data_IF_226727072281
#
_entry.id   IF_226727072281
#
_cell.length_a   1.000
_cell.length_b   1.000
_cell.length_c   1.000
_cell.angle_alpha   90.00
_cell.angle_beta   90.00
_cell.angle_gamma   90.00
#
_symmetry.space_group_name_H-M   'P 1'
#
loop_
_entity.id
_entity.type
_entity.pdbx_description
1 polymer ?
#
# COMPACT_ATOMS: atom_id res chain seq x y z
N UNK A 1 6.52 -28.29 19.70
CA UNK A 1 6.94 -27.52 19.22
C UNK A 1 6.99 -28.35 17.76
N UNK A 2 6.36 -28.76 16.51
CA UNK A 2 5.96 -29.10 15.69
C UNK A 2 6.50 -28.35 14.32
N UNK A 3 7.97 -28.29 14.35
CA UNK A 3 8.36 -27.80 12.61
C UNK A 3 7.04 -27.81 11.93
N UNK A 4 6.67 -27.11 11.35
CA UNK A 4 5.05 -27.51 9.84
C UNK A 4 6.49 -27.02 9.26
N UNK A 5 6.68 -28.28 8.52
CA UNK A 5 7.63 -28.10 7.15
C UNK A 5 6.63 -27.59 6.25
N UNK A 6 7.43 -26.24 5.47
CA UNK A 6 6.57 -25.73 4.71
C UNK A 6 6.22 -26.50 3.14
N UNK A 7 4.77 -26.51 3.35
CA UNK A 7 4.73 -27.08 1.72
C UNK A 7 5.53 -26.80 0.59
N UNK A 8 5.62 -28.17 -0.33
CA UNK A 8 6.70 -27.77 -1.44
C UNK A 8 5.83 -26.37 -2.30
N UNK A 9 4.65 -26.25 -2.10
CA UNK A 9 3.86 -24.72 -2.65
C UNK A 9 4.12 -23.50 -2.44
N UNK A 10 4.48 -23.27 -0.56
CA UNK A 10 4.79 -22.26 -0.04
C UNK A 10 6.82 -22.35 -0.13
N UNK A 11 7.20 -23.07 -0.80
CA UNK A 11 8.78 -23.07 -0.74
C UNK A 11 8.83 -22.63 -1.98
N UNK A 12 8.16 -23.27 -3.54
CA UNK A 12 8.38 -22.63 -4.59
C UNK A 12 7.59 -21.13 -4.38
N UNK A 13 6.64 -20.68 -4.02
CA UNK A 13 6.60 -19.46 -4.24
C UNK A 13 7.46 -18.32 -3.10
N UNK A 14 7.96 -18.71 -2.32
CA UNK A 14 8.80 -17.92 -1.32
C UNK A 14 10.26 -17.74 -2.42
N UNK A 15 10.39 -18.48 -3.23
CA UNK A 15 11.74 -18.87 -4.21
C UNK A 15 10.95 -17.73 -5.21
N UNK A 16 10.52 -17.79 -5.95
CA UNK A 16 9.47 -17.14 -6.67
C UNK A 16 9.36 -15.62 -6.72
N UNK A 17 9.09 -15.74 -5.38
CA UNK A 17 9.19 -13.77 -4.65
C UNK A 17 10.45 -13.51 -4.23
N UNK A 18 11.44 -14.38 -4.45
CA UNK A 18 12.49 -14.11 -3.91
C UNK A 18 13.56 -13.29 -5.06
N UNK A 19 13.53 -14.46 -6.28
CA UNK A 19 13.95 -14.12 -7.59
C UNK A 19 13.31 -12.74 -7.89
N UNK A 20 12.33 -12.72 -7.74
CA UNK A 20 11.28 -11.54 -8.28
C UNK A 20 11.76 -9.71 -7.67
N UNK A 21 12.42 -9.85 -6.17
CA UNK A 21 12.96 -8.97 -5.83
C UNK A 21 14.79 -8.70 -5.93
N UNK A 22 15.40 -9.51 -6.28
CA UNK A 22 16.41 -9.82 -6.86
C UNK A 22 16.65 -9.25 -7.82
N UNK A 23 15.32 -9.76 -9.12
CA UNK A 23 15.27 -9.24 -10.90
C UNK A 23 14.90 -7.47 -10.39
N UNK A 24 14.13 -6.98 -9.41
CA UNK A 24 13.53 -6.00 -9.42
C UNK A 24 14.40 -5.17 -9.24
N UNK A 25 15.71 -5.25 -7.95
CA UNK A 25 16.74 -4.59 -7.73
C UNK A 25 17.81 -4.69 -8.61
N UNK A 26 18.43 -5.46 -9.55
CA UNK A 26 18.75 -5.17 -10.70
C UNK A 26 18.29 -4.64 -11.62
N UNK A 27 17.10 -4.28 -11.63
CA UNK A 27 16.52 -3.32 -12.80
C UNK A 27 16.89 -2.47 -12.91
N UNK A 28 15.98 -2.12 -11.02
CA UNK A 28 16.20 -0.22 -10.63
C UNK A 28 17.97 0.10 -10.79
N UNK A 29 18.60 -0.40 -10.07
CA UNK A 29 20.05 -0.06 -10.64
C UNK A 29 20.65 -0.36 -12.35
N UNK A 30 20.12 -0.84 -13.33
CA UNK A 30 20.31 -0.68 -14.31
C UNK A 30 19.54 0.67 -14.83
N UNK A 31 18.28 0.97 -14.36
CA UNK A 31 17.84 2.34 -14.56
C UNK A 31 17.91 3.39 -14.18
N UNK A 32 19.12 3.69 -13.11
CA UNK A 32 19.61 4.37 -12.61
C UNK A 32 20.99 4.71 -13.58
N UNK A 33 21.98 3.62 -13.37
CA UNK A 33 22.99 3.95 -14.56
C UNK A 33 22.85 4.03 -16.03
N UNK A 34 21.61 3.34 -16.37
CA UNK A 34 21.27 4.24 -17.89
C UNK A 34 20.49 5.66 -17.71
N UNK A 35 19.92 5.79 -16.98
CA UNK A 35 19.52 7.09 -16.85
C UNK A 35 20.84 8.21 -16.57
N UNK A 36 21.14 8.22 -15.75
CA UNK A 36 22.76 8.83 -15.68
C UNK A 36 23.65 9.19 -17.10
N UNK A 37 23.95 7.75 -17.64
CA UNK A 37 24.54 7.42 -19.14
C UNK A 37 23.95 8.34 -20.12
N UNK A 38 22.10 8.32 -20.28
CA UNK A 38 21.48 8.70 -21.33
C UNK A 38 21.27 10.13 -21.03
N UNK A 39 21.22 11.07 -19.97
CA UNK A 39 20.68 11.94 -19.03
C UNK A 39 19.37 12.03 -19.18
N UNK A 40 18.75 10.88 -19.02
CA UNK A 40 17.23 11.15 -18.93
C UNK A 40 16.71 11.31 -17.80
N UNK A 41 15.88 12.55 -18.07
CA UNK A 41 14.88 12.43 -16.12
C UNK A 41 13.89 11.34 -16.09
N UNK A 42 13.20 11.00 -17.24
CA UNK A 42 12.56 10.18 -17.01
C UNK A 42 12.88 8.42 -16.39
N UNK A 43 13.68 8.11 -17.01
CA UNK A 43 14.57 6.94 -16.89
C UNK A 43 15.08 7.11 -15.18
N UNK A 44 15.90 8.27 -14.66
CA UNK A 44 15.96 8.38 -13.53
C UNK A 44 15.00 8.08 -12.52
N UNK A 45 13.94 8.82 -12.91
CA UNK A 45 12.65 8.91 -12.05
C UNK A 45 12.04 7.69 -11.96
N UNK A 46 12.22 6.48 -12.70
CA UNK A 46 11.66 5.07 -12.98
C UNK A 46 12.71 4.48 -12.12
N UNK A 47 13.98 4.23 -11.97
CA UNK A 47 14.99 4.26 -11.05
C UNK A 47 14.91 4.70 -9.36
N UNK A 48 14.71 5.46 -9.36
CA UNK A 48 14.69 6.45 -8.53
C UNK A 48 13.48 5.84 -7.92
N UNK A 49 12.36 5.95 -8.31
CA UNK A 49 11.32 5.34 -7.68
C UNK A 49 10.82 3.82 -7.36
N UNK A 50 11.57 3.34 -7.74
CA UNK A 50 11.70 1.41 -8.02
C UNK A 50 12.69 1.34 -6.96
N UNK A 51 14.01 1.82 -7.00
CA UNK A 51 14.80 1.86 -5.22
C UNK A 51 13.98 2.43 -4.18
N UNK A 52 13.40 3.18 -4.16
CA UNK A 52 12.56 4.02 -3.14
C UNK A 52 11.73 2.87 -2.62
N UNK A 53 10.59 2.67 -3.37
CA UNK A 53 9.61 1.62 -3.21
C UNK A 53 10.34 0.14 -2.80
N UNK A 54 11.40 -0.49 -2.86
CA UNK A 54 12.10 -1.69 -1.74
C UNK A 54 12.75 -1.02 -0.65
N UNK A 55 13.26 -0.07 -0.64
CA UNK A 55 13.39 0.54 0.69
C UNK A 55 12.69 0.95 2.04
N UNK A 56 11.37 1.53 1.13
CA UNK A 56 10.28 1.32 1.70
C UNK A 56 9.74 0.51 2.36
N UNK A 57 9.78 -0.61 1.66
CA UNK A 57 8.52 -1.56 1.18
C UNK A 57 9.10 -2.51 2.34
N UNK A 58 10.69 -2.37 2.16
CA UNK A 58 11.50 -3.23 3.24
C UNK A 58 11.44 -2.95 5.01
N UNK A 59 11.03 -1.79 4.88
CA UNK A 59 10.87 -0.86 6.33
C UNK A 59 9.75 -1.06 6.48
N UNK A 60 8.19 -1.21 5.93
CA UNK A 60 6.92 -1.08 5.99
C UNK A 60 6.81 -3.11 7.07
N UNK A 61 7.73 -3.94 6.56
CA UNK A 61 7.78 -4.77 6.55
C UNK A 61 8.67 -5.23 8.06
N UNK A 62 9.26 -4.47 8.70
CA UNK A 62 10.51 -4.08 9.92
C UNK A 62 9.05 -3.65 11.01
N UNK A 63 8.34 -2.49 10.30
CA UNK A 63 7.17 -2.23 11.51
C UNK A 63 6.38 -3.08 11.33
N UNK A 64 5.51 -4.13 10.68
CA UNK A 64 4.35 -5.00 10.70
C UNK A 64 5.56 -6.48 12.14
N UNK A 65 6.62 -6.55 11.60
CA UNK A 65 7.46 -7.56 12.57
C UNK A 65 7.40 -6.73 14.01
N UNK A 66 7.22 -5.02 14.16
CA UNK A 66 7.31 -4.72 15.15
C UNK A 66 6.12 -4.43 15.84
N UNK A 67 5.30 -4.34 14.77
CA UNK A 67 3.71 -4.49 15.56
C UNK A 67 3.02 -5.30 16.22
N UNK A 68 3.60 -6.68 15.52
CA UNK A 68 2.77 -8.20 15.95
C UNK A 68 4.43 -8.67 17.07
N UNK A 69 4.87 -7.79 17.69
CA UNK A 69 5.82 -8.12 18.79
C UNK A 69 4.68 -7.95 20.20
N UNK A 70 3.74 -7.34 19.87
CA UNK A 70 2.58 -7.15 21.22
C UNK A 70 2.87 -6.15 21.89
N UNK A 71 1.73 -6.16 23.23
CA UNK A 71 1.92 -5.33 24.03
C UNK A 71 3.53 -5.10 25.02
N UNK A 72 3.74 -4.08 25.68
CA UNK A 72 5.18 -4.18 26.55
C UNK A 72 4.70 -2.99 28.00
N UNK A 73 5.36 -2.89 28.39
CA UNK A 73 4.99 -1.74 29.99
C UNK A 73 4.96 -0.53 29.36
N UNK A 74 6.08 -0.21 28.26
CA UNK A 74 5.82 1.22 27.96
C UNK A 74 4.92 1.31 27.08
N UNK A 75 3.81 0.33 26.20
CA UNK A 75 3.65 0.72 25.00
C UNK A 75 2.53 -0.67 25.74
N UNK A 76 1.42 0.18 26.30
CA UNK A 76 0.50 -0.99 26.57
C UNK A 76 -0.38 -1.59 26.22
N UNK A 77 -1.19 -0.92 24.84
CA UNK A 77 -2.04 -1.25 24.18
C UNK A 77 -1.32 -1.93 22.62
N UNK A 78 0.20 -2.28 22.84
CA UNK A 78 1.07 -2.53 21.27
C UNK A 78 1.48 -1.43 20.33
N UNK A 79 1.74 -1.62 19.01
CA UNK A 79 2.94 -0.44 17.90
C UNK A 79 2.71 -0.63 17.15
N UNK A 80 0.79 -0.84 17.48
CA UNK A 80 0.01 -1.14 15.95
C UNK A 80 0.21 0.43 14.96
N UNK A 81 -0.01 1.74 15.66
CA UNK A 81 0.11 2.72 14.91
C UNK A 81 2.05 3.27 14.61
N UNK A 82 2.39 2.10 14.66
CA UNK A 82 4.30 1.96 14.15
C UNK A 82 3.34 1.58 11.90
N UNK A 83 2.21 0.94 11.75
CA UNK A 83 2.01 0.57 10.39
C UNK A 83 1.68 1.89 9.89
N UNK A 84 0.56 2.64 10.16
CA UNK A 84 0.27 3.87 9.95
C UNK A 84 1.15 4.79 9.79
N UNK A 85 1.86 5.17 10.71
CA UNK A 85 3.49 5.50 10.38
C UNK A 85 4.09 5.30 9.61
N UNK A 86 4.65 4.15 9.36
CA UNK A 86 5.42 3.80 8.62
C UNK A 86 4.96 4.20 7.21
N UNK A 87 3.68 3.90 6.39
CA UNK A 87 2.85 4.04 5.72
C UNK A 87 2.76 5.40 5.06
N UNK A 88 2.68 6.34 5.80
CA UNK A 88 2.84 7.73 6.14
C UNK A 88 4.38 8.34 5.25
N UNK A 89 5.08 8.19 6.17
CA UNK A 89 6.41 8.45 5.80
C UNK A 89 6.62 7.93 4.29
N UNK A 90 6.33 6.47 3.97
CA UNK A 90 6.86 5.78 2.54
C UNK A 90 5.24 7.10 1.04
N UNK A 91 4.38 6.93 1.72
CA UNK A 91 3.72 8.17 0.90
C UNK A 91 4.27 9.77 1.15
N UNK A 92 5.00 10.17 2.31
CA UNK A 92 5.46 11.36 1.95
C UNK A 92 6.92 11.53 1.07
N UNK A 93 7.98 10.67 1.71
CA UNK A 93 9.07 9.93 0.82
C UNK A 93 8.47 10.33 -0.73
N UNK A 94 7.73 9.24 -1.47
CA UNK A 94 7.02 8.79 -2.79
C UNK A 94 6.96 10.37 -3.49
N UNK A 95 6.00 11.54 -2.66
CA UNK A 95 5.45 12.91 -2.69
C UNK A 95 6.70 13.42 -3.29
N UNK A 96 7.15 13.53 -2.32
CA UNK A 96 8.43 14.08 -2.15
C UNK A 96 9.24 13.94 -3.43
N UNK A 97 9.67 12.73 -3.79
CA UNK A 97 9.96 12.40 -5.09
C UNK A 97 9.07 12.39 -6.45
N UNK A 98 8.10 12.89 -6.59
CA UNK A 98 7.22 13.29 -7.46
C UNK A 98 7.56 14.97 -8.07
N UNK A 99 7.67 15.45 -6.54
CA UNK A 99 7.65 16.95 -6.66
C UNK A 99 8.60 17.41 -6.91
N UNK A 100 9.75 16.93 -6.50
CA UNK A 100 11.02 17.22 -7.04
C UNK A 100 11.54 17.08 -8.72
N UNK A 101 11.22 15.39 -9.03
CA UNK A 101 11.14 15.51 -10.66
C UNK A 101 10.26 16.27 -11.16
N UNK A 102 9.04 16.74 -10.94
CA UNK A 102 8.30 17.19 -11.69
C UNK A 102 8.79 18.97 -11.87
N UNK A 103 9.47 19.81 -10.59
CA UNK A 103 10.22 20.98 -10.28
C UNK A 103 11.04 20.79 -11.21
N UNK A 104 12.15 19.94 -11.47
CA UNK A 104 13.38 19.72 -11.99
C UNK A 104 12.77 19.42 -13.51
N UNK A 105 11.81 18.48 -13.96
CA UNK A 105 11.65 18.62 -14.97
C UNK A 105 10.89 20.39 -15.66
N UNK A 106 10.28 20.91 -14.83
CA UNK A 106 9.62 22.18 -15.11
C UNK A 106 10.82 23.22 -15.50
N UNK A 107 11.99 22.77 -14.93
CA UNK A 107 13.14 23.55 -14.98
C UNK A 107 13.46 23.39 -16.68
N UNK A 108 13.90 22.03 -16.37
CA UNK A 108 14.63 21.77 -17.65
C UNK A 108 14.00 22.72 -19.04
N UNK A 109 12.29 22.53 -19.20
CA UNK A 109 11.58 22.95 -19.76
C UNK A 109 12.24 24.70 -20.06
N UNK A 110 11.63 25.57 -18.99
CA UNK A 110 12.23 26.84 -19.17
C UNK A 110 13.58 26.89 -19.56
N UNK A 111 14.92 26.36 -19.36
CA UNK A 111 15.97 26.38 -19.79
C UNK A 111 15.77 26.11 -21.42
N UNK A 112 15.12 25.41 -22.07
CA UNK A 112 14.94 24.86 -23.50
C UNK A 112 15.30 23.87 -24.07
N UNK A 113 14.80 22.91 -22.79
CA UNK A 113 14.79 21.47 -22.94
C UNK A 113 16.04 20.90 -23.00
N UNK A 114 15.87 19.45 -23.01
CA UNK A 114 17.27 18.58 -22.77
C UNK A 114 17.33 17.84 -23.66
N UNK A 115 19.14 18.00 -24.03
CA UNK A 115 19.94 17.17 -25.18
C UNK A 115 19.26 15.32 -24.69
N UNK A 116 18.56 14.72 -24.27
CA UNK A 116 18.00 13.48 -24.31
C UNK A 116 18.44 12.89 -25.51
N UNK A 117 19.18 11.40 -25.36
CA UNK A 117 19.55 10.69 -26.65
C UNK A 117 18.08 10.12 -26.83
N UNK A 118 17.22 10.35 -27.75
CA UNK A 118 15.81 10.13 -27.99
C UNK A 118 15.93 8.19 -28.17
N UNK A 119 16.94 8.04 -29.07
CA UNK A 119 17.26 6.37 -29.12
C UNK A 119 17.71 5.54 -27.95
N UNK A 120 18.71 6.08 -26.60
CA UNK A 120 18.46 6.06 -25.57
C UNK A 120 17.72 5.49 -24.75
N UNK A 121 16.33 6.80 -24.93
CA UNK A 121 15.17 6.49 -24.60
C UNK A 121 14.10 5.57 -24.80
N UNK A 122 14.29 5.09 -26.12
CA UNK A 122 13.49 4.29 -26.49
C UNK A 122 14.34 2.73 -26.39
N UNK A 123 15.12 2.37 -26.77
CA UNK A 123 16.20 1.32 -26.35
C UNK A 123 15.54 0.92 -24.75
N UNK A 124 15.80 1.89 -23.60
CA UNK A 124 15.76 1.18 -22.30
C UNK A 124 14.17 1.08 -22.12
N UNK A 125 13.24 1.57 -22.95
CA UNK A 125 11.62 1.48 -22.59
C UNK A 125 11.69 0.05 -23.06
N UNK A 126 12.13 -0.35 -24.39
CA UNK A 126 12.26 -1.69 -25.05
C UNK A 126 12.50 -2.88 -24.09
N UNK A 127 13.27 -2.31 -23.34
CA UNK A 127 14.30 -3.85 -22.56
C UNK A 127 13.40 -3.67 -21.28
N UNK A 128 13.66 -2.70 -21.07
CA UNK A 128 12.64 -2.22 -19.24
C UNK A 128 11.55 -3.46 -19.76
N UNK A 129 10.69 -3.02 -20.45
CA UNK A 129 9.11 -3.53 -20.81
C UNK A 129 9.08 -5.22 -21.22
N UNK A 130 10.47 -5.33 -21.79
CA UNK A 130 10.50 -7.09 -22.17
C UNK A 130 11.05 -7.29 -20.68
N UNK A 131 11.86 -7.05 -20.08
CA UNK A 131 12.10 -7.48 -18.53
C UNK A 131 11.05 -7.63 -17.43
N UNK A 132 9.67 -6.47 -17.88
CA UNK A 132 8.66 -6.60 -17.27
C UNK A 132 7.84 -7.63 -17.56
N UNK A 133 7.81 -7.62 -18.52
CA UNK A 133 6.75 -8.79 -19.09
C UNK A 133 7.27 -10.02 -19.05
N UNK A 134 8.12 -10.34 -19.18
CA UNK A 134 8.98 -11.73 -19.29
C UNK A 134 9.22 -11.89 -17.17
N UNK A 135 9.06 -10.86 -16.65
CA UNK A 135 8.38 -11.27 -14.54
C UNK A 135 7.36 -11.59 -14.76
N UNK A 136 6.60 -10.82 -15.60
CA UNK A 136 4.89 -10.90 -15.34
C UNK A 136 4.32 -12.13 -15.72
N UNK A 137 5.08 -12.71 -16.89
CA UNK A 137 4.53 -13.98 -17.22
C UNK A 137 5.75 -15.36 -16.27
N UNK A 138 6.57 -14.71 -16.15
CA UNK A 138 7.19 -15.86 -14.70
C UNK A 138 6.13 -16.07 -13.84
N UNK A 139 5.88 -14.99 -12.63
CA UNK A 139 5.34 -15.12 -11.60
C UNK A 139 3.89 -15.76 -12.37
N UNK A 140 3.40 -15.14 -13.31
CA UNK A 140 1.86 -16.18 -13.62
C UNK A 140 1.44 -17.13 -13.86
N UNK A 141 2.56 -18.02 -14.39
CA UNK A 141 3.32 -19.62 -14.62
C UNK A 141 3.16 -20.50 -13.66
N UNK A 142 3.69 -19.59 -12.35
CA UNK A 142 4.22 -20.54 -10.78
C UNK A 142 3.06 -20.71 -9.82
N UNK A 143 1.94 -19.59 -10.02
CA UNK A 143 1.34 -19.63 -9.45
C UNK A 143 -0.03 -19.13 -8.95
N UNK A 144 -0.86 -18.57 -10.13
CA UNK A 144 -1.90 -17.95 -10.03
C UNK A 144 -3.27 -17.83 -8.92
N UNK A 145 -3.07 -18.86 -8.18
CA UNK A 145 -3.72 -18.79 -7.01
C UNK A 145 -3.35 -18.54 -5.77
N UNK A 146 -2.23 -18.01 -5.55
CA UNK A 146 -1.27 -16.54 -4.53
C UNK A 146 -1.62 -15.37 -4.62
N UNK A 147 -2.44 -14.91 -3.76
CA UNK A 147 -2.56 -13.51 -3.71
C UNK A 147 -1.23 -12.93 -3.31
N UNK A 148 0.01 -13.29 -3.04
CA UNK A 148 1.26 -12.41 -2.97
C UNK A 148 1.64 -12.53 -4.56
N UNK A 149 1.62 -14.31 -5.35
CA UNK A 149 2.28 -13.73 -6.43
C UNK A 149 1.20 -12.79 -7.63
N UNK A 150 -0.06 -12.97 -7.09
CA UNK A 150 -0.74 -12.06 -8.09
C UNK A 150 -0.48 -10.88 -7.43
N UNK A 151 -0.41 -10.01 -6.40
CA UNK A 151 0.31 -8.90 -5.97
C UNK A 151 1.04 -8.81 -6.86
N UNK A 152 2.09 -9.14 -6.74
CA UNK A 152 3.85 -8.93 -7.21
C UNK A 152 3.71 -8.98 -9.06
N UNK A 153 2.96 -9.69 -9.15
CA UNK A 153 2.29 -9.72 -10.95
C UNK A 153 1.82 -8.40 -11.46
N UNK A 154 1.19 -7.85 -10.61
CA UNK A 154 0.73 -6.58 -10.56
C UNK A 154 1.61 -5.54 -10.97
N UNK A 155 2.96 -5.43 -9.85
CA UNK A 155 3.51 -4.49 -10.16
C UNK A 155 4.68 -4.92 -11.37
N UNK A 156 4.50 -5.61 -11.67
CA UNK A 156 5.06 -6.22 -12.71
C UNK A 156 5.18 -5.46 -14.33
N UNK A 157 3.38 -5.77 -14.13
CA UNK A 157 2.08 -5.29 -15.24
C UNK A 157 2.33 -3.94 -15.24
N UNK A 158 2.70 -2.82 -14.38
CA UNK A 158 2.76 -2.10 -14.26
C UNK A 158 3.61 -1.29 -14.41
N UNK A 159 5.00 -2.09 -13.89
CA UNK A 159 6.25 -1.76 -14.63
C UNK A 159 6.24 -1.60 -16.30
N UNK A 160 5.93 -2.21 -16.68
CA UNK A 160 5.72 -2.30 -18.43
C UNK A 160 4.52 -1.77 -19.11
N UNK A 161 3.80 -1.10 -18.06
CA UNK A 161 2.89 -0.14 -18.57
C UNK A 161 3.92 1.25 -18.69
N UNK A 162 4.79 1.60 -17.58
CA UNK A 162 5.56 2.72 -17.37
C UNK A 162 6.69 2.65 -18.49
N UNK A 163 7.14 1.28 -18.40
CA UNK A 163 8.10 0.81 -19.68
C UNK A 163 7.29 1.36 -21.28
N UNK A 164 6.17 1.21 -21.05
CA UNK A 164 5.74 1.19 -22.72
C UNK A 164 5.52 2.93 -23.13
N UNK A 165 4.82 3.56 -21.65
CA UNK A 165 4.82 4.97 -21.88
C UNK A 165 6.27 5.72 -22.48
N UNK A 166 7.41 5.20 -21.88
CA UNK A 166 8.98 5.31 -21.96
C UNK A 166 9.10 5.50 -23.62
N UNK A 167 8.81 4.42 -23.92
CA UNK A 167 9.18 3.57 -25.34
C UNK A 167 8.62 4.81 -26.09
N UNK A 168 6.92 4.36 -25.86
CA UNK A 168 6.08 5.24 -26.77
C UNK A 168 6.64 7.14 -27.33
N UNK A 169 7.11 7.63 -25.90
CA UNK A 169 7.63 8.44 -25.41
C UNK A 169 9.12 9.01 -26.64
N UNK A 170 9.92 8.09 -26.67
CA UNK A 170 11.50 8.10 -27.00
C UNK A 170 11.18 7.76 -28.45
N UNK A 171 10.13 7.10 -29.53
CA UNK A 171 9.70 7.15 -30.39
C UNK A 171 9.46 8.22 -30.91
N UNK A 172 8.51 8.95 -30.48
CA UNK A 172 7.72 10.13 -31.03
C UNK A 172 9.22 11.09 -30.90
N UNK A 173 10.10 10.84 -29.71
CA UNK A 173 11.22 11.95 -29.91
C UNK A 173 12.12 11.50 -31.00
N UNK A 174 11.97 10.29 -31.39
CA UNK A 174 12.60 10.29 -32.89
C UNK A 174 12.38 10.72 -34.33
N UNK A 175 11.05 10.62 -33.97
CA UNK A 175 10.31 11.15 -35.51
C UNK A 175 10.36 12.47 -35.44
N UNK A 176 10.17 13.24 -34.09
CA UNK A 176 10.03 14.89 -34.18
C UNK A 176 11.85 15.29 -34.44
N UNK A 177 12.54 14.70 -34.51
CA UNK A 177 13.90 14.52 -34.39
C UNK A 177 14.23 14.96 -35.96
N UNK A 178 13.00 14.39 -36.88
CA UNK A 178 13.56 13.64 -38.24
C UNK A 178 12.69 14.70 -38.74
N UNK A 179 11.80 15.36 -38.31
CA UNK A 179 10.61 16.32 -38.87
C UNK A 179 10.83 18.23 -38.76
N UNK A 180 10.04 18.80 -39.08
CA UNK A 180 9.80 20.28 -38.81
C UNK A 180 10.42 20.50 -37.67
N UNK A 181 9.79 20.08 -36.85
CA UNK A 181 9.62 20.60 -35.68
C UNK A 181 11.16 20.17 -34.75
N UNK A 182 12.34 20.14 -35.19
CA UNK A 182 13.41 19.86 -35.00
C UNK A 182 13.97 20.40 -33.73
N UNK A 183 13.01 20.76 -32.86
CA UNK A 183 13.55 21.38 -31.20
C UNK A 183 12.74 21.05 -29.81
N UNK A 184 11.45 20.16 -30.59
CA UNK A 184 10.10 19.53 -29.63
C UNK A 184 10.97 18.54 -29.22
N UNK A 185 11.85 17.47 -29.89
CA UNK A 185 12.77 16.32 -29.38
C UNK A 185 13.31 16.43 -27.86
N UNK A 186 13.57 18.01 -27.47
CA UNK A 186 14.48 18.10 -26.51
C UNK A 186 13.29 17.96 -25.34
N UNK A 187 12.14 18.36 -25.48
CA UNK A 187 11.17 18.85 -24.39
C UNK A 187 10.55 17.16 -23.73
N UNK A 188 11.02 16.31 -24.88
CA UNK A 188 10.02 14.82 -24.99
C UNK A 188 10.38 14.09 -23.43
N UNK A 189 11.44 14.02 -23.10
CA UNK A 189 11.88 13.48 -21.64
C UNK A 189 11.50 14.09 -20.38
N UNK A 190 11.29 15.66 -20.29
CA UNK A 190 10.68 16.20 -19.49
C UNK A 190 9.35 16.10 -19.32
N UNK A 191 8.61 15.93 -20.67
CA UNK A 191 6.78 15.71 -20.85
C UNK A 191 6.57 14.37 -20.17
N UNK A 192 7.05 13.63 -20.31
CA UNK A 192 7.37 12.02 -19.81
C UNK A 192 7.30 12.28 -18.42
N UNK A 193 8.29 13.04 -17.67
CA UNK A 193 8.30 12.97 -16.49
C UNK A 193 7.12 13.69 -15.65
N UNK A 194 6.37 14.62 -16.57
CA UNK A 194 5.13 15.19 -15.77
C UNK A 194 4.46 14.42 -15.94
N UNK A 195 4.34 13.79 -17.15
CA UNK A 195 2.86 12.80 -17.46
C UNK A 195 3.24 11.42 -16.20
N UNK A 196 4.46 10.93 -16.20
CA UNK A 196 5.12 10.10 -15.05
C UNK A 196 4.51 10.31 -14.00
N UNK A 197 4.85 11.69 -13.59
CA UNK A 197 4.37 12.45 -12.00
C UNK A 197 2.83 12.49 -11.59
N UNK A 198 1.95 12.73 -12.54
CA UNK A 198 0.21 12.89 -12.34
C UNK A 198 -0.51 11.16 -12.53
N UNK A 199 0.64 10.08 -13.49
CA UNK A 199 0.47 9.32 -13.10
C UNK A 199 0.49 8.31 -12.10
N UNK A 200 1.56 8.92 -11.51
CA UNK A 200 1.99 7.84 -10.39
C UNK A 200 1.22 8.85 -8.75
N UNK A 201 1.28 9.72 -8.83
CA UNK A 201 0.58 10.76 -7.80
C UNK A 201 -0.22 10.50 -7.10
N UNK A 202 -1.45 9.66 -7.68
CA UNK A 202 -2.71 8.70 -6.96
C UNK A 202 -1.79 7.93 -5.91
N UNK A 203 -1.15 7.11 -6.36
CA UNK A 203 -0.88 5.91 -5.15
C UNK A 203 -0.65 6.60 -3.38
N UNK A 204 0.40 7.48 -3.70
CA UNK A 204 1.29 8.06 -2.54
C UNK A 204 0.28 8.91 -1.92
N UNK A 205 -0.45 9.56 -2.74
CA UNK A 205 -1.62 10.18 -1.63
C UNK A 205 -2.39 9.89 -1.32
N UNK A 206 -2.80 8.81 -1.90
CA UNK A 206 -3.61 7.74 -1.09
C UNK A 206 -3.24 6.86 0.48
N UNK A 207 -1.84 7.14 0.12
CA UNK A 207 -1.53 6.25 1.25
C UNK A 207 -1.17 7.50 2.33
N UNK A 208 -0.96 8.82 2.42
CA UNK A 208 -0.73 10.18 3.55
C UNK A 208 -1.56 9.90 3.53
N UNK A 209 -3.26 9.67 2.85
CA UNK A 209 -4.75 10.03 3.79
C UNK A 209 -5.21 9.17 4.17
N UNK A 210 -4.74 7.70 4.44
CA UNK A 210 -4.88 6.48 4.55
C UNK A 210 -4.25 6.37 5.99
N UNK A 211 -3.17 6.90 5.92
CA UNK A 211 -2.28 7.07 7.25
C UNK A 211 -2.66 8.11 8.37
N UNK A 212 -2.82 9.19 7.45
CA UNK A 212 -3.81 10.38 8.59
C UNK A 212 -4.98 9.85 8.81
N UNK A 213 -5.85 9.23 8.51
CA UNK A 213 -6.94 8.70 8.65
C UNK A 213 -7.05 7.31 9.64
N UNK A 214 -6.17 6.54 9.60
CA UNK A 214 -5.75 5.25 10.31
C UNK A 214 -5.03 6.01 12.12
N UNK A 215 -3.93 6.97 11.87
CA UNK A 215 -3.47 7.70 12.93
C UNK A 215 -4.36 8.54 13.89
N UNK A 216 -5.41 9.16 13.39
CA UNK A 216 -6.58 9.53 13.91
C UNK A 216 -7.90 8.80 14.38
N UNK A 217 -7.35 7.33 14.49
CA UNK A 217 -8.67 6.76 14.60
C UNK A 217 -9.97 6.73 14.22
N UNK A 218 -9.77 6.93 12.83
CA UNK A 218 -11.07 7.16 11.88
C UNK A 218 -12.14 5.34 11.68
N UNK A 219 -12.87 5.94 11.66
CA UNK A 219 -14.06 4.87 11.53
C UNK A 219 -13.04 3.96 10.08
N UNK A 220 -13.36 2.46 10.25
CA UNK A 220 -12.70 0.93 9.64
C UNK A 220 -13.71 1.51 8.31
N UNK A 221 -13.06 0.60 7.27
CA UNK A 221 -13.68 0.71 5.75
C UNK A 221 -15.47 -0.07 5.84
N UNK A 222 -16.31 0.67 5.28
CA UNK A 222 -17.48 0.78 5.01
C UNK A 222 -18.19 -0.80 5.49
N UNK A 223 -17.23 -1.78 4.18
CA UNK A 223 -17.54 -2.71 4.02
C UNK A 223 -16.87 -3.96 5.90
N UNK A 224 -15.86 -3.36 6.47
CA UNK A 224 -15.68 -3.90 8.04
C UNK A 224 -16.79 -3.43 8.60
N UNK A 225 -17.63 -2.27 8.63
CA UNK A 225 -18.40 -1.54 9.36
C UNK A 225 -19.80 -2.41 9.18
N UNK A 226 -19.94 -2.80 7.81
CA UNK A 226 -21.04 -3.43 8.18
C UNK A 226 -20.96 -5.00 8.74
N UNK A 227 -19.86 -5.75 8.63
CA UNK A 227 -19.21 -6.91 9.09
C UNK A 227 -19.65 -6.65 10.68
N UNK A 228 -19.13 -5.51 11.51
CA UNK A 228 -19.39 -5.21 12.72
C UNK A 228 -20.92 -5.14 13.32
N UNK A 229 -21.18 -4.24 12.61
CA UNK A 229 -22.72 -3.92 12.70
C UNK A 229 -23.74 -5.54 12.81
N UNK A 230 -23.33 -6.14 11.83
CA UNK A 230 -24.26 -7.75 11.75
C UNK A 230 -23.70 -8.20 13.20
N UNK A 231 -22.14 -8.17 13.01
CA UNK A 231 -22.00 -9.05 14.30
C UNK A 231 -23.06 -8.66 15.71
N UNK A 232 -22.85 -7.27 15.77
CA UNK A 232 -23.58 -6.61 16.93
C UNK A 232 -24.85 -6.81 16.93
N UNK A 233 -25.46 -6.69 16.04
CA UNK A 233 -27.28 -7.15 15.63
C UNK A 233 -27.35 -8.42 16.37
N UNK A 234 -26.51 -9.50 15.71
CA UNK A 234 -26.91 -10.72 16.18
C UNK A 234 -26.68 -11.06 18.15
N UNK A 235 -25.41 -10.40 18.19
CA UNK A 235 -25.53 -10.44 19.88
C UNK A 235 -26.78 -10.02 20.65
N UNK A 236 -27.11 -8.39 20.39
CA UNK A 236 -28.05 -7.61 20.42
C UNK A 236 -29.45 -8.84 20.82
N UNK A 237 -30.17 -9.09 19.16
CA UNK A 237 -31.10 -9.99 19.17
C UNK A 237 -31.13 -11.19 20.44
N UNK A 238 -29.93 -12.21 20.52
CA UNK A 238 -29.64 -12.77 20.84
C UNK A 238 -29.62 -12.99 22.28
N UNK A 239 -29.52 -11.60 22.88
CA UNK A 239 -29.85 -11.32 24.54
C UNK A 239 -30.42 -10.23 24.68
N UNK A 240 -31.69 -10.02 23.90
CA UNK A 240 -32.73 -8.92 24.36
C UNK A 240 -32.23 -7.61 24.67
N UNK A 241 -30.97 -7.08 23.55
CA UNK A 241 -30.50 -6.22 24.22
C UNK A 241 -31.39 -4.92 23.18
N UNK A 242 -31.15 -3.61 23.85
CA UNK A 242 -31.96 -2.57 23.40
C UNK A 242 -30.86 -1.93 21.86
N UNK A 243 -31.10 -1.00 21.68
CA UNK A 243 -30.09 -0.03 20.51
C UNK A 243 -29.02 0.39 21.04
N UNK A 244 -27.70 -0.19 20.63
CA UNK A 244 -26.40 0.01 21.15
C UNK A 244 -26.05 1.40 20.46
N UNK A 245 -25.16 1.76 21.42
CA UNK A 245 -24.14 2.86 20.98
C UNK A 245 -22.92 2.19 20.20
N UNK A 246 -22.15 2.66 19.59
CA UNK A 246 -21.32 1.96 18.71
C UNK A 246 -20.42 2.29 18.37
N UNK A 247 -19.08 2.70 18.52
CA UNK A 247 -17.99 3.12 18.09
C UNK A 247 -16.95 2.19 17.55
N UNK A 248 -16.35 2.81 16.52
CA UNK A 248 -15.48 1.80 15.89
C UNK A 248 -14.29 2.61 15.15
N UNK A 249 -13.12 1.75 15.55
CA UNK A 249 -11.92 2.42 15.39
C UNK A 249 -10.58 1.18 14.28
N UNK A 250 -10.07 1.62 13.77
CA UNK A 250 -8.93 0.91 13.10
C UNK A 250 -7.62 1.51 13.39
N UNK A 251 -6.52 0.81 13.67
CA UNK A 251 -5.78 1.08 13.74
C UNK A 251 -4.26 -0.26 12.97
N UNK A 252 -3.49 -0.33 11.74
CA UNK A 252 -2.95 -1.19 12.08
C UNK A 252 -3.58 -2.57 12.05
N UNK A 253 -3.03 -3.50 12.37
CA UNK A 253 -4.13 -4.90 11.97
C UNK A 253 -5.26 -4.82 13.63
N UNK A 254 -5.18 -4.24 14.84
CA UNK A 254 -6.11 -4.05 15.41
C UNK A 254 -7.37 -3.09 15.39
N UNK A 255 -8.39 -3.42 15.43
CA UNK A 255 -9.65 -3.06 15.39
C UNK A 255 -10.19 -2.88 16.54
N UNK A 256 -10.51 -1.65 17.24
CA UNK A 256 -11.13 -1.43 18.26
C UNK A 256 -12.77 -1.22 18.34
N UNK A 257 -13.65 -1.93 19.17
CA UNK A 257 -15.11 -1.64 19.19
C UNK A 257 -15.56 -1.77 20.08
N UNK A 258 -16.10 -0.59 20.69
CA UNK A 258 -16.89 -0.09 21.88
C UNK A 258 -18.02 -0.40 21.64
N UNK A 259 -18.73 -1.12 22.44
CA UNK A 259 -20.75 -1.26 22.25
C UNK A 259 -21.06 -0.72 23.92
N UNK A 260 -22.16 0.21 23.62
CA UNK A 260 -22.58 0.17 24.87
C UNK A 260 -24.11 0.46 24.46
N UNK A 261 -24.93 -0.02 25.77
CA UNK A 261 -25.98 -0.34 26.12
C UNK A 261 -26.77 -0.04 26.85
N UNK A 262 -27.83 1.02 27.06
CA UNK A 262 -28.80 1.32 28.15
C UNK A 262 -29.96 0.32 28.69
N UNK A 263 -29.77 -0.32 29.77
CA UNK A 263 -30.70 -1.44 30.47
C UNK A 263 -31.04 -0.56 31.45
N UNK A 264 -32.65 -1.60 31.60
CA UNK A 264 -33.17 -1.29 32.89
C UNK A 264 -32.79 -1.46 33.86
N UNK A 265 -32.65 -0.97 35.04
CA UNK A 265 -32.59 -1.21 36.45
C UNK A 265 -32.77 -2.56 36.91
N UNK A 266 -31.74 -3.51 38.05
CA UNK A 266 -31.98 -4.80 38.63
C UNK A 266 -32.30 -5.55 37.39
N UNK A 267 -32.12 -5.71 36.54
CA UNK A 267 -32.53 -6.98 35.78
C UNK A 267 -30.88 -7.41 35.20
N UNK A 268 -29.19 -6.60 35.34
CA UNK A 268 -28.32 -7.05 34.50
C UNK A 268 -27.36 -6.92 35.89
N UNK A 269 -26.67 -7.83 35.66
CA UNK A 269 -25.39 -8.23 36.62
C UNK A 269 -24.06 -8.00 35.60
N UNK A 270 -22.79 -9.06 36.57
CA UNK A 270 -21.63 -8.58 36.10
C UNK A 270 -21.99 -10.09 34.78
N UNK A 271 -22.52 -10.81 35.49
CA UNK A 271 -22.45 -12.11 34.89
C UNK A 271 -23.12 -11.93 33.01
N UNK A 272 -24.09 -11.59 33.05
CA UNK A 272 -24.84 -11.45 32.00
C UNK A 272 -23.68 -10.21 31.02
N UNK A 273 -23.42 -9.30 32.09
CA UNK A 273 -22.41 -8.51 30.81
C UNK A 273 -20.91 -9.50 30.79
N UNK A 274 -20.74 -10.34 30.87
CA UNK A 274 -19.40 -10.99 30.39
C UNK A 274 -19.88 -12.14 29.75
N UNK A 275 -21.14 -12.63 29.58
CA UNK A 275 -21.40 -13.61 29.00
C UNK A 275 -21.92 -12.28 27.10
N UNK A 276 -22.21 -11.53 27.42
CA UNK A 276 -22.51 -10.71 26.39
C UNK A 276 -20.82 -10.41 25.77
N UNK A 277 -19.78 -10.05 25.98
CA UNK A 277 -18.59 -9.91 26.09
C UNK A 277 -17.76 -11.20 25.30
N UNK A 278 -18.50 -12.57 25.93
CA UNK A 278 -18.19 -13.61 25.14
C UNK A 278 -18.19 -14.01 23.95
N UNK A 279 -19.61 -13.41 23.65
CA UNK A 279 -20.79 -14.11 22.68
C UNK A 279 -19.89 -12.89 21.40
N UNK A 280 -19.83 -11.11 21.58
CA UNK A 280 -19.33 -10.29 20.83
C UNK A 280 -17.75 -10.68 20.56
N UNK A 281 -17.02 -11.22 21.22
CA UNK A 281 -15.76 -11.49 20.99
C UNK A 281 -15.49 -12.75 19.83
N UNK A 282 -16.10 -14.05 20.20
CA UNK A 282 -16.11 -14.79 19.37
C UNK A 282 -17.01 -14.77 18.38
N UNK A 283 -18.39 -13.84 18.15
CA UNK A 283 -18.34 -12.94 16.67
C UNK A 283 -17.65 -12.42 15.83
N UNK A 284 -17.34 -11.33 16.70
CA UNK A 284 -15.53 -10.17 16.27
C UNK A 284 -14.58 -11.58 15.61
N UNK A 285 -14.10 -12.45 15.77
CA UNK A 285 -13.01 -13.53 16.17
C UNK A 285 -12.69 -14.23 14.74
N UNK A 286 -14.08 -14.03 13.63
CA UNK A 286 -14.07 -14.03 12.35
C UNK A 286 -13.47 -13.07 11.07
N UNK A 287 -12.85 -11.90 11.77
CA UNK A 287 -12.65 -11.05 11.08
C UNK A 287 -11.36 -10.54 10.71
N UNK A 288 -10.49 -10.62 10.04
CA UNK A 288 -9.48 -11.00 9.34
C UNK A 288 -8.47 -9.75 10.51
N UNK A 289 -8.64 -8.81 11.48
CA UNK A 289 -8.20 -8.52 12.73
C UNK A 289 -7.93 -8.77 13.40
N UNK A 290 -6.78 -8.07 14.62
CA UNK A 290 -7.13 -8.75 16.26
C UNK A 290 -8.21 -7.31 16.71
N UNK A 291 -9.66 -8.31 17.03
CA UNK A 291 -10.48 -7.33 17.95
C UNK A 291 -9.86 -6.80 19.10
N UNK A 292 -10.17 -5.64 19.12
CA UNK A 292 -10.33 -5.02 20.99
C UNK A 292 -11.75 -4.24 21.21
N UNK A 293 -12.64 -5.15 22.26
CA UNK A 293 -13.80 -5.25 22.31
C UNK A 293 -13.92 -4.45 23.54
N UNK A 294 -14.72 -3.83 23.89
CA UNK A 294 -15.34 -3.03 25.09
C UNK A 294 -16.79 -3.30 25.37
N UNK A 295 -17.38 -3.65 25.83
CA UNK A 295 -18.86 -3.73 25.97
C UNK A 295 -19.06 -3.03 27.56
N UNK A 296 -20.08 -2.22 27.89
CA UNK A 296 -20.10 -1.20 28.67
C UNK A 296 -22.26 -1.30 28.69
N UNK A 297 -22.22 -1.66 29.57
CA UNK A 297 -24.03 -2.28 29.91
C UNK A 297 -23.96 -1.06 30.98
N UNK A 298 -25.49 -0.23 30.69
CA UNK A 298 -25.51 0.76 32.14
C UNK A 298 -26.73 1.16 32.12
N UNK A 299 -26.98 1.52 33.17
CA UNK A 299 -28.69 2.27 33.62
C UNK A 299 -29.00 3.38 33.56
N UNK A 300 -27.23 4.05 33.36
CA UNK A 300 -27.55 5.71 33.67
C UNK A 300 -26.85 5.96 31.77
N UNK A 301 -28.00 7.28 30.73
CA UNK A 301 -27.69 7.33 30.16
C UNK A 301 -26.88 8.32 29.84
N UNK A 302 -26.31 9.00 30.87
CA UNK A 302 -24.81 10.17 30.55
C UNK A 302 -23.68 9.21 30.58
N UNK A 303 -23.20 8.11 31.28
CA UNK A 303 -22.70 6.99 31.44
C UNK A 303 -22.24 6.31 29.60
N UNK A 304 -23.39 6.38 29.12
CA UNK A 304 -23.41 5.38 27.53
C UNK A 304 -22.72 5.92 26.54
N UNK A 305 -21.48 5.35 26.25
CA UNK A 305 -20.01 5.76 25.57
C UNK A 305 -20.81 6.75 24.28
#
# INVERSE_FOLDING_TARGET
>A
MADVEPTRSAQHEQRALRVSMAVSVALSVVALVWGLAAGSQVILLDGVYAILGLGLSWLSLHASRLSAAGPTPRFPFGRESLVPLVVGVQGLALVGTLVYAAVDATRVILEGGSDVAAGGLAAYGVVSGLACLAGYGYLVRRGARSDLIRAEAAVWLAGAVTSLLITVGGVVALVLGRTAWRGAEAYADSVLVLVSCVMLARLPVRMLRQAASELLESAPEPAVQQLIRDVVERVRAAEGLPEPVLRTSKVGHKLYVEVGFLVPPGRWDVADEDRVRRTLRDGLAALPYEPWSVVEVTTDPELVL
#
